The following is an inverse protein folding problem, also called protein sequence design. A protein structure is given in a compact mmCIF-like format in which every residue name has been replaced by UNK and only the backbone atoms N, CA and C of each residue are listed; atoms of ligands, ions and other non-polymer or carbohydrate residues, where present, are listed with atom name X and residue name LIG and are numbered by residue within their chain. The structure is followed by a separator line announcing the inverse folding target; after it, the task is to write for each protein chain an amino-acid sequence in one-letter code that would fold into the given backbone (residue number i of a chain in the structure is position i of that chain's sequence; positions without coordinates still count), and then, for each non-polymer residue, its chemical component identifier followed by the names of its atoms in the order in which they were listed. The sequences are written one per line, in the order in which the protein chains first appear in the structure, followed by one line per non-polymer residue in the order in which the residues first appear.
data_IF_935474962419
#
_entry.id   IF_935474962419
#
_cell.length_a   1.000
_cell.length_b   1.000
_cell.length_c   1.000
_cell.angle_alpha   90.00
_cell.angle_beta   90.00
_cell.angle_gamma   90.00
#
_symmetry.space_group_name_H-M   'P 1'
#
loop_
_entity.id
_entity.type
_entity.pdbx_description
1 polymer ?
#
# COMPACT_ATOMS: atom_id res chain seq x y z
N UNK A 1 20.48 68.18 -27.46
CA UNK A 1 21.36 67.96 -28.06
C UNK A 1 21.90 65.99 -28.12
N UNK A 2 21.63 65.52 -28.70
CA UNK A 2 22.17 65.06 -30.05
C UNK A 2 22.83 64.14 -30.07
N UNK A 3 22.90 63.43 -30.58
CA UNK A 3 22.82 63.14 -32.30
C UNK A 3 22.86 61.04 -32.18
N UNK A 4 21.76 61.20 -33.63
CA UNK A 4 21.75 59.94 -33.96
C UNK A 4 22.11 59.36 -35.00
N UNK A 5 23.08 58.27 -34.95
CA UNK A 5 23.30 57.42 -36.55
C UNK A 5 22.56 55.98 -36.78
N UNK A 6 22.40 56.30 -37.90
CA UNK A 6 21.65 55.42 -38.73
C UNK A 6 22.44 53.68 -38.69
N UNK A 7 21.40 52.45 -38.97
CA UNK A 7 21.68 51.27 -39.71
C UNK A 7 22.71 51.54 -40.98
N UNK A 8 23.04 50.31 -41.83
CA UNK A 8 22.68 50.14 -42.70
C UNK A 8 22.15 48.02 -42.59
N UNK A 9 21.19 48.03 -44.06
CA UNK A 9 20.66 47.00 -44.01
C UNK A 9 21.86 46.13 -45.01
N UNK A 10 22.30 45.21 -44.97
CA UNK A 10 22.57 43.83 -45.95
C UNK A 10 21.29 43.16 -46.13
N UNK A 11 20.86 42.87 -47.14
CA UNK A 11 20.46 41.72 -48.08
C UNK A 11 21.34 40.85 -48.37
N UNK A 12 21.07 39.21 -47.74
CA UNK A 12 21.61 38.16 -48.05
C UNK A 12 20.49 37.52 -48.84
N UNK A 13 21.27 36.79 -49.95
CA UNK A 13 20.28 36.04 -50.76
C UNK A 13 20.14 34.65 -50.28
N UNK A 14 18.98 34.00 -49.73
CA UNK A 14 19.03 32.62 -50.11
C UNK A 14 18.85 31.52 -51.12
N UNK A 15 20.24 30.98 -51.62
CA UNK A 15 19.79 29.74 -53.08
C UNK A 15 19.53 28.87 -52.33
N UNK A 16 18.19 28.10 -52.85
CA UNK A 16 17.77 26.72 -52.05
C UNK A 16 18.49 26.02 -53.42
N UNK A 17 19.04 24.85 -52.33
CA UNK A 17 19.39 23.97 -53.17
C UNK A 17 17.99 22.68 -52.41
N UNK A 18 17.67 21.67 -53.46
CA UNK A 18 16.92 20.67 -53.41
C UNK A 18 18.15 19.46 -53.32
N UNK A 19 17.78 19.37 -51.72
CA UNK A 19 18.68 17.82 -52.03
C UNK A 19 17.52 16.88 -51.78
N UNK A 20 17.29 15.65 -52.33
CA UNK A 20 16.78 14.69 -52.46
C UNK A 20 17.39 14.08 -51.40
N UNK A 21 16.45 13.84 -50.22
CA UNK A 21 17.25 12.21 -49.07
C UNK A 21 16.26 11.32 -49.41
N UNK A 22 16.49 10.28 -49.26
CA UNK A 22 15.98 8.67 -49.90
C UNK A 22 16.38 8.45 -48.37
N UNK A 23 15.42 8.47 -47.38
CA UNK A 23 15.52 7.71 -46.21
C UNK A 23 14.82 6.74 -46.22
N UNK A 24 16.18 5.57 -46.22
CA UNK A 24 16.13 3.91 -45.75
C UNK A 24 15.88 3.87 -44.18
N UNK A 25 14.59 3.74 -44.37
CA UNK A 25 14.11 3.02 -43.00
C UNK A 25 15.02 1.67 -42.35
N UNK A 26 15.36 1.63 -41.26
CA UNK A 26 16.21 0.24 -40.77
C UNK A 26 15.12 0.23 -39.91
N UNK A 27 14.55 -1.40 -39.71
CA UNK A 27 13.59 -1.59 -39.14
C UNK A 27 14.51 -2.49 -37.90
N UNK A 28 14.84 -1.70 -36.92
CA UNK A 28 15.29 -2.04 -36.05
C UNK A 28 14.18 -3.41 -35.30
N UNK A 29 15.09 -4.97 -34.97
CA UNK A 29 14.37 -5.49 -34.44
C UNK A 29 13.82 -5.65 -32.75
N UNK A 30 12.30 -5.59 -33.11
CA UNK A 30 11.70 -5.53 -31.43
C UNK A 30 12.45 -6.69 -30.53
N UNK A 31 13.09 -5.84 -29.49
CA UNK A 31 14.06 -6.20 -28.06
C UNK A 31 12.88 -6.98 -27.57
N UNK A 32 12.58 -8.57 -27.58
CA UNK A 32 11.98 -8.99 -26.21
C UNK A 32 12.78 -8.56 -25.31
N UNK A 33 11.43 -8.15 -24.29
CA UNK A 33 12.12 -7.78 -23.38
C UNK A 33 12.30 -9.54 -22.67
N UNK A 34 13.66 -9.45 -21.41
CA UNK A 34 14.19 -10.36 -20.74
C UNK A 34 12.51 -10.95 -19.88
N UNK A 35 12.25 -12.01 -19.94
CA UNK A 35 11.18 -12.65 -19.04
C UNK A 35 12.20 -12.40 -17.05
N UNK A 36 11.06 -11.22 -16.48
CA UNK A 36 11.54 -11.36 -15.13
C UNK A 36 11.44 -12.89 -14.71
N UNK A 37 13.10 -12.89 -14.23
CA UNK A 37 13.50 -13.83 -12.94
C UNK A 37 12.37 -14.04 -11.98
N UNK A 38 11.37 -15.01 -11.85
CA UNK A 38 10.55 -15.36 -11.04
C UNK A 38 11.54 -15.48 -9.94
N UNK A 39 11.48 -14.99 -8.68
CA UNK A 39 12.22 -14.51 -7.38
C UNK A 39 10.91 -15.62 -6.62
N UNK A 40 11.47 -16.61 -6.04
CA UNK A 40 10.34 -17.29 -5.40
C UNK A 40 9.87 -16.49 -4.11
N UNK A 41 8.52 -16.52 -4.21
CA UNK A 41 7.89 -15.70 -3.23
C UNK A 41 8.37 -16.61 -1.91
N UNK A 42 7.99 -15.54 -0.46
CA UNK A 42 8.37 -16.22 0.73
C UNK A 42 7.51 -16.81 1.33
N UNK A 43 6.01 -16.30 0.96
CA UNK A 43 4.94 -17.04 1.27
C UNK A 43 4.62 -18.19 0.42
N UNK A 44 4.20 -19.38 0.46
CA UNK A 44 3.56 -20.17 -0.59
C UNK A 44 2.61 -19.70 -1.39
N UNK A 45 2.36 -20.08 -2.36
CA UNK A 45 1.27 -19.48 -3.04
C UNK A 45 -0.33 -19.41 -2.60
N UNK A 46 -0.86 -18.18 -2.53
CA UNK A 46 -2.44 -18.31 -2.00
C UNK A 46 -3.13 -19.43 -3.21
N UNK A 47 -3.53 -20.23 -2.14
CA UNK A 47 -4.65 -21.56 -2.86
C UNK A 47 -5.82 -21.17 -2.64
N UNK A 48 -6.94 -21.76 -3.14
CA UNK A 48 -8.28 -22.03 -2.66
C UNK A 48 -8.77 -21.68 -1.21
N UNK A 49 -7.85 -23.06 -0.50
CA UNK A 49 -7.97 -23.55 0.81
C UNK A 49 -7.73 -22.34 1.68
N UNK A 50 -7.08 -21.59 1.21
CA UNK A 50 -5.97 -20.26 2.45
C UNK A 50 -6.82 -19.23 1.91
N UNK A 51 -7.44 -19.44 0.61
CA UNK A 51 -8.18 -17.98 0.26
C UNK A 51 -9.61 -18.30 0.99
N UNK A 52 -10.48 -18.96 0.91
CA UNK A 52 -11.24 -19.49 2.07
C UNK A 52 -11.30 -19.11 3.44
N UNK A 53 -10.13 -19.45 4.15
CA UNK A 53 -10.11 -19.33 5.35
C UNK A 53 -9.98 -17.82 5.60
N UNK A 54 -9.16 -17.15 4.31
CA UNK A 54 -8.59 -16.00 4.96
C UNK A 54 -9.93 -14.80 4.61
N UNK A 55 -10.91 -15.45 3.73
CA UNK A 55 -12.71 -14.48 3.21
C UNK A 55 -13.22 -15.12 4.29
N UNK A 56 -13.09 -16.47 5.05
CA UNK A 56 -13.81 -16.88 6.32
C UNK A 56 -13.86 -15.40 7.55
N UNK A 57 -12.68 -15.15 7.72
CA UNK A 57 -12.01 -14.51 8.86
C UNK A 57 -12.57 -12.67 8.68
N UNK A 58 -12.97 -12.31 7.82
CA UNK A 58 -13.60 -11.10 7.28
C UNK A 58 -14.76 -11.43 6.86
N UNK A 59 -15.72 -12.21 6.28
CA UNK A 59 -16.87 -12.46 6.71
C UNK A 59 -17.49 -12.43 8.00
N UNK A 60 -16.46 -13.03 9.31
CA UNK A 60 -17.23 -13.24 10.19
C UNK A 60 -17.15 -11.83 10.94
N UNK A 61 -16.61 -10.97 10.54
CA UNK A 61 -16.81 -9.35 11.05
C UNK A 61 -17.01 -8.36 11.13
N UNK A 62 -17.19 -8.11 9.52
CA UNK A 62 -17.85 -7.26 8.36
C UNK A 62 -19.03 -6.63 8.85
N UNK A 63 -20.03 -7.20 9.48
CA UNK A 63 -21.05 -6.75 10.05
C UNK A 63 -21.09 -6.59 11.09
N UNK A 64 -20.20 -7.48 12.44
CA UNK A 64 -20.30 -7.40 13.48
C UNK A 64 -19.88 -6.06 14.07
N UNK A 65 -21.46 -5.41 14.87
CA UNK A 65 -20.91 -4.19 15.23
C UNK A 65 -20.16 -4.17 16.87
N UNK A 66 -20.06 -5.30 17.39
CA UNK A 66 -19.57 -5.37 18.69
C UNK A 66 -18.65 -6.07 18.83
N UNK A 67 -17.43 -6.53 19.68
CA UNK A 67 -16.76 -4.91 20.56
C UNK A 67 -16.23 -4.05 19.15
N UNK A 68 -16.00 -2.85 19.65
CA UNK A 68 -15.84 -2.01 18.53
C UNK A 68 -15.25 -0.78 19.18
N UNK A 69 -14.54 0.11 18.50
CA UNK A 69 -13.63 1.16 18.76
C UNK A 69 -13.60 2.23 18.17
N UNK A 70 -14.32 2.97 18.61
CA UNK A 70 -14.72 4.34 17.67
C UNK A 70 -13.67 5.13 18.13
N UNK A 71 -12.35 5.79 17.34
CA UNK A 71 -11.83 7.11 17.61
C UNK A 71 -11.64 7.99 16.87
N UNK A 72 -12.80 8.64 17.77
CA UNK A 72 -13.43 10.27 17.50
C UNK A 72 -13.44 11.10 18.79
N UNK A 73 -13.34 12.52 18.75
CA UNK A 73 -13.45 13.52 19.80
C UNK A 73 -15.09 13.62 19.60
N UNK A 74 -15.60 13.39 21.05
CA UNK A 74 -17.05 13.44 21.34
C UNK A 74 -16.83 15.43 21.48
N UNK A 75 -17.96 16.05 20.99
CA UNK A 75 -18.27 17.74 20.94
C UNK A 75 -19.71 17.84 21.62
N UNK A 76 -20.41 16.64 21.97
CA UNK A 76 -21.53 16.26 22.40
C UNK A 76 -22.08 15.07 22.66
N UNK A 77 -23.43 15.13 23.57
CA UNK A 77 -23.82 13.83 23.61
C UNK A 77 -24.77 13.26 22.18
N UNK A 78 -24.65 14.16 21.42
CA UNK A 78 -24.83 13.23 19.55
C UNK A 78 -24.23 12.80 19.45
N UNK A 79 -22.72 13.37 19.77
CA UNK A 79 -21.75 12.30 18.79
C UNK A 79 -21.69 10.79 19.37
N UNK A 80 -22.31 10.64 20.46
CA UNK A 80 -22.22 9.41 21.28
C UNK A 80 -23.62 7.93 20.75
N UNK A 81 -23.09 7.96 19.59
CA UNK A 81 -24.28 7.04 18.73
C UNK A 81 -23.46 5.87 18.56
N UNK A 82 -24.35 4.42 18.27
CA UNK A 82 -24.11 3.56 17.55
C UNK A 82 -22.96 3.13 16.59
N UNK A 83 -22.04 2.57 16.62
CA UNK A 83 -20.65 2.46 15.13
C UNK A 83 -21.77 2.33 13.88
N UNK A 84 -22.84 2.04 13.72
CA UNK A 84 -23.84 1.71 12.50
C UNK A 84 -24.31 2.76 12.10
N UNK A 85 -24.61 3.83 13.21
CA UNK A 85 -25.47 5.06 12.47
C UNK A 85 -24.18 6.22 12.22
N UNK A 86 -23.14 5.83 12.65
CA UNK A 86 -21.86 6.74 12.13
C UNK A 86 -21.11 6.48 11.21
N UNK A 87 -20.97 5.26 10.90
CA UNK A 87 -20.12 4.61 9.82
C UNK A 87 -21.56 3.64 9.40
N UNK A 88 -21.72 4.06 8.45
CA UNK A 88 -22.68 2.81 8.13
C UNK A 88 -22.26 1.46 6.86
N UNK A 89 -20.99 2.35 6.41
CA UNK A 89 -20.60 1.37 5.58
C UNK A 89 -19.43 0.19 6.03
N UNK A 90 -18.29 1.17 6.98
CA UNK A 90 -17.77 0.36 7.45
C UNK A 90 -17.77 0.69 9.44
N UNK A 91 -18.60 -0.25 9.86
CA UNK A 91 -18.87 -0.51 11.10
C UNK A 91 -19.14 -1.27 12.11
N UNK A 92 -18.06 -2.56 11.22
CA UNK A 92 -17.83 -3.94 12.15
C UNK A 92 -16.29 -4.18 12.07
N UNK A 93 -15.50 -5.19 12.22
CA UNK A 93 -14.51 -5.85 12.40
C UNK A 93 -13.40 -5.01 13.48
N UNK A 94 -14.00 -4.41 15.07
CA UNK A 94 -13.34 -4.12 15.95
C UNK A 94 -13.16 -2.15 15.27
N UNK A 95 -13.31 -1.70 14.48
CA UNK A 95 -12.69 -0.19 13.80
C UNK A 95 -13.20 -0.46 12.72
N UNK A 96 -12.98 1.10 12.32
CA UNK A 96 -13.63 1.47 10.51
C UNK A 96 -12.46 1.14 9.88
N UNK A 97 -11.12 1.28 10.03
CA UNK A 97 -10.19 0.65 8.88
C UNK A 97 -9.63 -0.64 8.90
N UNK A 98 -10.31 -1.41 10.15
CA UNK A 98 -10.20 -2.97 9.45
C UNK A 98 -11.55 -3.90 9.18
N UNK A 99 -12.34 -3.10 8.82
CA UNK A 99 -13.76 -2.96 8.44
C UNK A 99 -13.19 -2.74 6.96
N UNK A 100 -12.62 -2.00 6.40
CA UNK A 100 -12.04 -1.26 5.00
C UNK A 100 -11.16 -1.97 4.60
N UNK A 101 -10.35 -2.13 5.21
CA UNK A 101 -9.42 -3.36 4.74
C UNK A 101 -9.83 -5.08 4.51
N UNK A 102 -10.93 -5.49 4.79
CA UNK A 102 -11.61 -6.49 5.38
C UNK A 102 -12.28 -6.51 3.92
N UNK A 103 -12.93 -5.59 3.61
CA UNK A 103 -13.68 -5.26 2.81
C UNK A 103 -12.75 -4.86 1.13
N UNK A 104 -11.41 -4.93 1.41
CA UNK A 104 -10.57 -4.92 0.55
C UNK A 104 -10.18 -6.63 -0.22
N UNK A 105 -10.28 -6.92 1.46
CA UNK A 105 -9.60 -9.18 1.47
C UNK A 105 -10.82 -9.23 0.61
N UNK A 106 -12.03 -9.08 0.58
CA UNK A 106 -12.90 -9.90 -0.29
C UNK A 106 -12.96 -9.61 -1.62
N UNK A 107 -12.69 -7.90 -2.15
CA UNK A 107 -12.38 -8.35 -3.36
C UNK A 107 -11.42 -8.58 -3.91
N UNK A 108 -10.55 -8.94 -3.33
CA UNK A 108 -9.24 -8.74 -4.06
C UNK A 108 -9.23 -10.86 -3.78
N UNK A 109 -9.59 -11.21 -3.10
CA UNK A 109 -10.41 -12.98 -3.08
C UNK A 109 -11.11 -12.96 -3.97
N UNK A 110 -12.46 -12.45 -4.20
CA UNK A 110 -13.38 -12.52 -5.47
C UNK A 110 -12.57 -12.75 -6.81
N UNK A 111 -11.65 -11.84 -6.82
CA UNK A 111 -10.67 -11.49 -8.24
C UNK A 111 -9.49 -12.95 -8.84
N UNK A 112 -9.30 -13.02 -7.43
CA UNK A 112 -8.24 -14.41 -7.83
C UNK A 112 -9.21 -15.43 -8.33
N UNK A 113 -10.30 -16.15 -7.08
CA UNK A 113 -11.28 -17.20 -7.20
C UNK A 113 -12.23 -17.01 -7.50
N UNK A 114 -12.72 -16.85 -8.52
CA UNK A 114 -13.89 -16.10 -8.96
C UNK A 114 -15.37 -17.40 -8.93
N UNK A 115 -14.39 -18.19 -9.07
CA UNK A 115 -15.47 -19.95 -8.24
C UNK A 115 -15.82 -20.31 -7.42
N UNK A 116 -14.65 -19.68 -6.35
CA UNK A 116 -14.55 -20.22 -4.90
C UNK A 116 -16.06 -20.51 -3.94
N UNK A 117 -16.32 -21.01 -3.14
CA UNK A 117 -17.46 -21.08 -2.27
C UNK A 117 -17.92 -20.16 -1.62
N UNK A 118 -17.06 -19.25 -1.39
CA UNK A 118 -17.02 -18.37 -0.45
C UNK A 118 -17.89 -16.60 -0.95
N UNK A 119 -17.63 -17.00 -2.73
CA UNK A 119 -17.95 -15.81 -3.55
C UNK A 119 -19.12 -15.36 -3.34
N UNK A 120 -20.17 -16.06 -3.14
CA UNK A 120 -21.58 -15.53 -3.45
C UNK A 120 -21.87 -14.84 -1.78
N UNK A 121 -21.28 -15.47 -1.11
CA UNK A 121 -21.30 -14.40 0.29
C UNK A 121 -20.93 -13.89 0.83
N UNK A 122 -19.68 -13.52 0.08
CA UNK A 122 -18.98 -12.42 0.09
C UNK A 122 -19.45 -11.02 -0.52
N UNK A 123 -19.80 -11.59 -1.62
CA UNK A 123 -20.73 -10.26 -2.98
C UNK A 123 -21.74 -10.00 -2.08
N UNK A 124 -22.24 -10.84 -1.73
CA UNK A 124 -23.57 -10.43 -0.74
C UNK A 124 -23.28 -9.52 0.71
N UNK A 125 -22.05 -9.33 0.58
CA UNK A 125 -21.56 -8.78 2.12
C UNK A 125 -21.45 -7.71 1.84
N UNK A 126 -20.31 -7.39 0.51
CA UNK A 126 -20.01 -6.24 0.13
C UNK A 126 -21.07 -5.26 -0.65
N UNK A 127 -22.08 -6.06 -0.99
CA UNK A 127 -23.59 -5.03 -1.54
C UNK A 127 -24.38 -4.58 -0.76
N UNK A 128 -23.87 -5.20 0.69
CA UNK A 128 -24.57 -4.31 2.20
C UNK A 128 -24.26 -3.61 2.05
N UNK A 129 -22.64 -3.32 2.61
CA UNK A 129 -22.19 -2.21 3.07
C UNK A 129 -22.11 -1.09 1.73
N UNK A 130 -21.60 -1.69 0.51
CA UNK A 130 -21.43 -0.37 -0.74
C UNK A 130 -22.24 0.17 -1.15
N UNK A 131 -23.39 0.86 -0.46
CA UNK A 131 -24.59 1.28 -1.27
C UNK A 131 -24.22 2.59 -1.43
N UNK A 132 -25.12 3.91 -1.90
CA UNK A 132 -25.20 4.80 -2.17
C UNK A 132 -25.13 5.26 -0.52
N UNK A 133 -26.26 5.31 -0.13
CA UNK A 133 -26.96 5.88 1.11
C UNK A 133 -26.31 5.20 2.71
N UNK A 134 -25.25 4.38 2.04
CA UNK A 134 -24.10 4.17 3.12
C UNK A 134 -23.36 4.96 2.93
N UNK A 135 -22.69 5.45 1.56
CA UNK A 135 -21.58 6.36 1.34
C UNK A 135 -21.95 7.37 1.44
N UNK A 136 -22.94 8.14 1.75
CA UNK A 136 -23.38 8.81 1.78
C UNK A 136 -23.65 9.53 3.19
N UNK A 137 -23.82 8.64 4.19
CA UNK A 137 -23.31 8.27 5.93
C UNK A 137 -22.36 8.72 6.44
N UNK A 138 -21.44 7.83 5.53
CA UNK A 138 -19.38 7.86 5.48
C UNK A 138 -19.33 9.38 5.73
N UNK A 139 -19.25 10.17 4.04
CA UNK A 139 -19.11 11.24 3.91
C UNK A 139 -19.63 12.08 4.94
N UNK A 140 -21.06 12.60 5.38
CA UNK A 140 -21.23 12.96 6.05
C UNK A 140 -20.77 13.22 7.72
N UNK A 141 -20.54 11.36 8.32
CA UNK A 141 -19.54 11.06 9.26
C UNK A 141 -18.04 12.03 9.28
N UNK A 142 -17.77 11.91 8.05
CA UNK A 142 -16.15 12.36 7.42
C UNK A 142 -16.09 13.61 7.50
N UNK A 143 -17.00 14.40 7.13
CA UNK A 143 -17.48 16.11 7.16
C UNK A 143 -17.44 16.45 8.60
N UNK A 144 -18.11 16.11 9.76
CA UNK A 144 -18.25 16.45 10.84
C UNK A 144 -17.55 17.21 11.60
N UNK A 145 -17.95 17.96 12.18
CA UNK A 145 -16.91 18.74 13.80
C UNK A 145 -16.28 17.64 14.20
N UNK A 146 -14.58 18.20 14.26
CA UNK A 146 -13.68 16.81 14.94
C UNK A 146 -12.99 15.98 14.29
N UNK A 147 -13.93 15.55 13.18
CA UNK A 147 -13.25 14.35 12.08
C UNK A 147 -12.79 14.33 11.45
N UNK A 148 -11.56 15.80 11.08
CA UNK A 148 -10.54 16.54 10.96
C UNK A 148 -9.00 15.06 10.63
N UNK A 149 -8.98 14.40 11.66
CA UNK A 149 -7.67 13.70 11.91
C UNK A 149 -8.77 11.88 11.98
N UNK A 150 -9.92 12.22 11.80
CA UNK A 150 -10.19 10.47 11.81
C UNK A 150 -9.73 9.77 10.46
N UNK A 151 -9.22 8.50 11.18
CA UNK A 151 -8.60 7.60 9.68
C UNK A 151 -6.91 7.83 9.53
N UNK A 152 -6.45 8.65 9.45
CA UNK A 152 -5.47 9.59 9.02
C UNK A 152 -3.68 9.32 9.76
N UNK A 153 -3.18 8.68 8.91
CA UNK A 153 -3.49 8.62 7.54
C UNK A 153 -3.60 6.90 6.89
N UNK A 154 -3.93 6.50 8.17
CA UNK A 154 -3.76 4.44 7.46
C UNK A 154 -5.05 4.08 7.28
N UNK A 155 -5.88 4.37 7.49
CA UNK A 155 -7.68 3.70 7.32
C UNK A 155 -8.01 4.65 6.06
N UNK A 156 -7.44 5.77 5.78
CA UNK A 156 -8.06 6.51 4.92
C UNK A 156 -6.73 5.85 3.22
N UNK A 157 -5.71 5.18 3.72
CA UNK A 157 -4.79 4.86 2.85
C UNK A 157 -5.48 3.60 2.41
N UNK A 158 -6.03 2.61 3.12
CA UNK A 158 -6.52 1.30 2.86
C UNK A 158 -7.98 1.75 2.42
N UNK A 159 -8.77 2.46 2.53
CA UNK A 159 -10.03 2.96 1.17
C UNK A 159 -9.40 3.61 0.15
N UNK A 160 -8.07 4.06 -0.15
CA UNK A 160 -7.95 4.60 -1.77
C UNK A 160 -7.44 2.91 -2.24
N UNK A 161 -6.92 2.01 -1.42
CA UNK A 161 -6.27 0.53 -1.43
C UNK A 161 -7.59 -0.04 -1.84
N UNK A 162 -8.71 -0.08 -1.32
CA UNK A 162 -9.99 -0.87 -1.58
C UNK A 162 -10.41 -0.28 -3.31
N UNK A 163 -10.29 1.25 -3.21
CA UNK A 163 -10.89 2.06 -4.26
C UNK A 163 -10.08 0.93 -6.03
N UNK A 164 -8.81 1.29 -5.36
CA UNK A 164 -7.91 0.70 -6.62
C UNK A 164 -8.22 -0.92 -6.87
N UNK A 165 -8.27 -1.68 -5.98
CA UNK A 165 -9.01 -3.17 -6.21
C UNK A 165 -9.94 -3.25 -6.96
N UNK A 166 -11.48 -2.40 -6.73
CA UNK A 166 -11.96 -2.47 -7.75
C UNK A 166 -12.26 -1.82 -8.59
N UNK A 167 -11.42 -0.60 -9.20
CA UNK A 167 -10.69 -0.29 -10.37
C UNK A 167 -10.07 -1.00 -11.01
N UNK A 168 -9.40 -1.76 -10.70
CA UNK A 168 -8.44 -2.73 -11.21
C UNK A 168 -9.14 -3.85 -12.03
N UNK A 169 -10.71 -4.28 -11.76
CA UNK A 169 -11.91 -5.37 -11.75
C UNK A 169 -12.09 -5.28 -13.43
N UNK A 170 -12.14 -6.52 -13.75
CA UNK A 170 -13.45 -6.71 -15.04
C UNK A 170 -14.43 -7.00 -14.63
N UNK A 171 -14.91 -7.28 -13.00
CA UNK A 171 -15.76 -7.96 -12.61
C UNK A 171 -17.28 -6.87 -12.64
N UNK A 172 -18.26 -6.70 -13.29
CA UNK A 172 -19.73 -6.12 -13.37
C UNK A 172 -20.23 -5.77 -12.04
N UNK A 173 -19.79 -6.38 -10.53
CA UNK A 173 -20.59 -5.91 -9.70
C UNK A 173 -19.42 -4.98 -8.75
N UNK A 174 -18.05 -5.24 -9.19
CA UNK A 174 -16.85 -4.30 -8.85
C UNK A 174 -17.02 -3.46 -9.81
N UNK A 175 -17.71 -3.29 -10.80
CA UNK A 175 -17.59 -1.65 -11.32
C UNK A 175 -18.67 -0.98 -10.73
N UNK A 176 -20.11 -1.54 -10.47
CA UNK A 176 -20.96 -0.97 -9.94
C UNK A 176 -20.78 -0.60 -8.46
N UNK A 177 -19.45 -0.96 -7.29
CA UNK A 177 -19.22 -1.03 -6.04
C UNK A 177 -18.42 0.01 -6.71
N UNK A 178 -17.22 0.05 -7.36
CA UNK A 178 -16.24 1.73 -8.02
C UNK A 178 -17.29 2.79 -7.74
N UNK A 179 -18.09 2.60 -8.85
CA UNK A 179 -19.14 4.13 -8.65
C UNK A 179 -19.43 4.45 -7.48
N UNK A 180 -19.91 2.88 -6.93
CA UNK A 180 -20.92 3.59 -5.85
C UNK A 180 -19.74 4.11 -4.74
N UNK A 181 -18.43 3.74 -4.37
CA UNK A 181 -17.67 4.50 -3.72
C UNK A 181 -16.93 5.65 -3.94
N UNK A 182 -17.02 5.88 -5.78
CA UNK A 182 -16.52 6.96 -5.84
C UNK A 182 -16.59 8.37 -5.34
N UNK A 183 -17.44 9.22 -4.45
CA UNK A 183 -17.57 10.26 -4.06
C UNK A 183 -17.05 10.17 -2.45
N UNK A 184 -16.88 8.68 -2.08
CA UNK A 184 -16.27 9.00 -0.63
C UNK A 184 -15.04 8.45 -0.77
N UNK A 185 -13.90 7.95 -2.05
CA UNK A 185 -12.71 7.83 -2.17
C UNK A 185 -12.18 9.75 -3.05
N UNK A 186 -13.17 10.60 -3.43
CA UNK A 186 -12.64 11.72 -3.94
C UNK A 186 -12.63 12.75 -2.92
N UNK A 187 -13.52 12.46 -1.50
CA UNK A 187 -13.80 12.93 -0.24
C UNK A 187 -12.08 12.75 0.66
N UNK A 188 -11.95 11.44 0.12
CA UNK A 188 -10.71 10.72 0.93
C UNK A 188 -9.39 11.29 0.09
N UNK A 189 -9.48 11.42 -1.05
CA UNK A 189 -8.23 11.54 -1.62
C UNK A 189 -7.82 13.20 -1.50
N UNK A 190 -9.20 13.92 -1.55
CA UNK A 190 -9.05 15.24 -1.26
C UNK A 190 -8.71 15.76 -0.06
N UNK A 191 -8.58 14.97 1.10
CA UNK A 191 -8.54 15.59 2.45
C UNK A 191 -6.76 15.18 2.50
N UNK A 192 -6.35 13.62 1.99
CA UNK A 192 -5.01 13.42 2.15
C UNK A 192 -4.00 14.32 1.17
N UNK A 193 -4.29 14.99 -0.16
CA UNK A 193 -3.73 16.12 -0.74
C UNK A 193 -3.75 17.51 0.08
N UNK A 194 -4.80 17.41 0.56
CA UNK A 194 -5.02 18.76 1.22
C UNK A 194 -3.75 18.58 2.64
N UNK A 195 -3.60 17.71 3.19
CA UNK A 195 -2.79 17.08 4.52
C UNK A 195 -1.37 17.29 4.05
N UNK A 196 -1.07 16.44 3.18
CA UNK A 196 0.07 16.12 3.33
C UNK A 196 1.26 17.31 3.22
N UNK A 197 0.62 18.38 2.37
CA UNK A 197 1.77 19.67 1.79
C UNK A 197 1.80 20.14 3.87
N UNK A 198 0.88 20.05 4.37
CA UNK A 198 0.70 20.89 5.68
C UNK A 198 1.71 19.97 6.36
N UNK A 199 2.17 18.62 6.24
CA UNK A 199 3.22 17.62 7.25
C UNK A 199 4.18 17.86 7.14
N UNK A 200 4.73 18.31 7.95
CA UNK A 200 6.28 19.13 8.20
C UNK A 200 7.22 18.10 8.70
N UNK A 201 7.36 17.22 9.24
CA UNK A 201 7.82 16.01 10.00
C UNK A 201 7.09 14.52 9.59
N UNK A 202 7.98 13.69 8.81
CA UNK A 202 6.33 12.12 8.78
C UNK A 202 6.36 11.40 9.86
N UNK A 203 5.29 10.85 9.95
CA UNK A 203 5.48 9.83 11.53
C UNK A 203 5.91 8.81 11.20
N UNK A 204 7.74 8.06 12.22
CA UNK A 204 7.99 7.32 12.13
C UNK A 204 7.81 6.07 12.94
N UNK A 205 6.69 5.74 13.16
CA UNK A 205 6.46 4.31 14.63
C UNK A 205 6.00 3.58 13.67
N UNK A 206 5.45 2.19 14.54
CA UNK A 206 5.30 0.84 13.92
C UNK A 206 3.69 1.26 14.03
N UNK A 207 3.08 2.01 14.21
CA UNK A 207 1.59 2.12 14.56
C UNK A 207 1.00 2.66 13.37
N UNK A 208 -0.49 2.74 13.36
CA UNK A 208 -1.45 3.57 12.46
C UNK A 208 -0.88 5.05 12.03
N UNK A 209 -0.47 5.48 12.55
CA UNK A 209 0.28 7.00 12.24
C UNK A 209 1.21 7.43 11.16
N UNK A 210 1.47 5.89 10.84
CA UNK A 210 2.90 5.61 10.21
C UNK A 210 2.70 6.13 8.76
N UNK A 211 3.23 7.32 8.43
CA UNK A 211 4.03 7.81 6.88
C UNK A 211 4.10 7.34 6.14
N UNK A 212 5.06 6.47 5.36
CA UNK A 212 5.36 6.08 4.42
C UNK A 212 4.77 4.75 3.77
N UNK A 213 4.49 4.24 4.98
CA UNK A 213 3.38 2.89 4.98
C UNK A 213 2.31 3.41 4.09
N UNK A 214 1.25 4.33 4.79
CA UNK A 214 0.46 4.83 4.19
C UNK A 214 0.68 5.16 2.70
N UNK A 215 1.28 6.28 2.72
CA UNK A 215 2.15 6.89 1.43
C UNK A 215 2.60 5.57 0.35
N UNK A 216 2.48 4.56 0.49
CA UNK A 216 2.72 3.58 0.11
C UNK A 216 1.55 3.12 -0.74
N UNK A 217 0.38 2.78 -0.13
CA UNK A 217 -1.24 2.40 -0.27
C UNK A 217 -1.65 3.86 -1.32
N UNK A 218 -1.41 4.91 -0.97
CA UNK A 218 -1.82 5.86 -1.83
C UNK A 218 -0.90 5.69 -2.98
N UNK A 219 0.54 5.95 -3.52
CA UNK A 219 0.83 5.63 -4.29
C UNK A 219 -0.16 4.76 -5.62
N UNK A 220 0.31 3.47 -4.97
CA UNK A 220 -0.33 2.57 -5.39
C UNK A 220 -2.32 2.69 -6.36
N UNK A 221 -2.95 3.27 -5.49
CA UNK A 221 -3.68 4.13 -5.19
C UNK A 221 -3.74 5.09 -7.14
N UNK A 222 -2.67 6.11 -6.69
CA UNK A 222 -2.57 6.83 -7.28
C UNK A 222 -2.48 6.89 -8.94
N UNK A 223 -1.63 5.14 -9.08
CA UNK A 223 -1.59 5.03 -10.21
C UNK A 223 -2.52 4.44 -10.90
N UNK A 224 -3.54 3.44 -10.45
CA UNK A 224 -4.68 3.04 -10.97
C UNK A 224 -5.55 4.07 -11.44
N UNK A 225 -5.88 5.25 -10.60
CA UNK A 225 -6.56 6.10 -10.30
C UNK A 225 -6.26 7.52 -11.45
N UNK A 226 -5.11 7.56 -11.99
CA UNK A 226 -4.49 8.44 -12.83
C UNK A 226 -4.79 9.91 -11.87
N UNK A 227 -4.55 9.63 -11.04
CA UNK A 227 -4.82 11.21 -10.04
C UNK A 227 -3.16 11.85 -9.57
N UNK A 228 -3.21 12.73 -11.01
CA UNK A 228 -1.31 13.38 -11.14
C UNK A 228 -1.55 14.30 -9.80
N UNK A 229 -2.46 14.74 -9.24
CA UNK A 229 -2.05 15.73 -8.08
C UNK A 229 -1.72 14.97 -7.07
N UNK A 230 -2.54 13.87 -6.90
CA UNK A 230 -2.10 13.25 -5.26
C UNK A 230 -0.59 12.52 -5.81
N UNK A 231 -0.21 12.25 -7.02
CA UNK A 231 1.19 11.46 -7.44
C UNK A 231 2.00 12.68 -7.51
N UNK A 232 1.95 13.69 -7.73
CA UNK A 232 2.97 15.09 -7.37
C UNK A 232 3.23 15.22 -6.02
N UNK A 233 2.07 15.42 -5.24
CA UNK A 233 2.13 15.54 -3.66
C UNK A 233 3.03 13.93 -2.94
N UNK A 234 3.25 12.98 -3.60
CA UNK A 234 3.43 12.18 -2.79
C UNK A 234 5.24 11.86 -3.55
N UNK A 235 5.71 12.52 -4.67
CA UNK A 235 6.56 12.17 -5.29
C UNK A 235 7.23 13.69 -4.38
N UNK A 236 6.92 14.78 -4.02
CA UNK A 236 7.18 16.15 -3.15
C UNK A 236 7.30 15.10 -1.65
N UNK A 237 6.46 14.60 -1.06
CA UNK A 237 6.47 13.73 0.21
C UNK A 237 7.79 13.00 0.34
N UNK A 238 8.13 12.53 -0.67
CA UNK A 238 9.63 11.49 -1.03
C UNK A 238 10.29 11.94 -0.94
N UNK A 239 10.31 13.19 -1.38
CA UNK A 239 12.06 14.24 -1.45
C UNK A 239 11.96 15.20 0.12
N UNK A 240 11.33 15.70 0.21
CA UNK A 240 11.14 16.12 1.80
C UNK A 240 11.32 15.63 2.56
N UNK A 241 10.86 14.18 2.98
CA UNK A 241 10.56 13.37 4.35
C UNK A 241 11.84 12.38 4.04
N UNK A 242 12.07 11.88 2.91
CA UNK A 242 13.02 10.50 3.02
C UNK A 242 14.12 10.19 2.42
N UNK A 243 14.56 11.40 0.61
CA UNK A 243 15.31 10.99 0.28
C UNK A 243 16.74 10.92 0.36
N UNK A 244 16.96 11.96 2.00
CA UNK A 244 18.37 12.46 2.58
C UNK A 244 18.19 11.16 3.74
N UNK A 245 17.38 10.47 3.93
CA UNK A 245 17.57 9.49 5.27
C UNK A 245 18.53 8.45 4.61
N UNK A 246 19.40 8.49 5.91
CA UNK A 246 20.47 7.73 5.90
C UNK A 246 20.56 6.80 7.60
N UNK A 247 21.21 5.89 6.96
CA UNK A 247 21.31 4.64 8.19
C UNK A 247 20.06 4.40 9.47
N UNK A 248 18.88 3.93 8.85
CA UNK A 248 17.82 3.52 9.37
C UNK A 248 17.83 3.13 10.81
N UNK A 249 17.43 3.53 12.00
CA UNK A 249 18.06 2.52 13.12
C UNK A 249 17.06 1.08 13.55
N UNK A 250 17.31 0.58 12.55
CA UNK A 250 16.02 -1.22 12.41
C UNK A 250 16.85 -1.75 13.96
N UNK A 251 17.88 -1.72 14.42
CA UNK A 251 18.00 -1.88 15.42
C UNK A 251 17.22 -1.78 16.90
N UNK A 252 16.45 -0.59 16.59
CA UNK A 252 15.22 -0.36 17.78
C UNK A 252 13.47 -0.88 17.55
N UNK A 253 13.91 -1.98 16.11
CA UNK A 253 12.78 -2.33 15.72
C UNK A 253 12.74 -3.81 16.38
N UNK A 254 11.71 -4.14 16.97
CA UNK A 254 10.40 -3.46 16.86
C UNK A 254 10.08 -2.85 18.26
N UNK A 255 9.47 -1.58 18.00
CA UNK A 255 9.04 -0.70 19.59
C UNK A 255 7.94 -2.19 20.06
N UNK A 256 7.10 -2.50 21.32
CA UNK A 256 6.71 -3.26 21.82
C UNK A 256 5.13 -3.35 21.18
N UNK A 257 4.82 -2.56 20.81
CA UNK A 257 3.01 -3.32 20.03
C UNK A 257 3.37 -2.61 18.64
N UNK A 258 4.50 -2.42 17.73
CA UNK A 258 4.84 -1.90 16.03
C UNK A 258 3.74 -3.49 15.49
N UNK A 259 3.12 -2.78 14.37
CA UNK A 259 2.89 -3.88 13.60
C UNK A 259 3.04 -3.52 11.85
N UNK A 260 3.83 -2.52 11.69
CA UNK A 260 4.66 -1.89 10.47
C UNK A 260 6.01 -1.63 11.17
N UNK A 261 7.02 -2.31 10.38
CA UNK A 261 8.51 -1.32 10.53
C UNK A 261 8.41 -0.18 9.90
N UNK A 262 8.67 0.90 10.74
CA UNK A 262 9.10 2.17 10.45
C UNK A 262 10.46 2.22 8.78
N UNK A 263 11.60 1.69 9.08
CA UNK A 263 12.85 1.24 8.24
C UNK A 263 12.20 0.63 7.11
N UNK A 264 11.54 -0.24 7.37
CA UNK A 264 11.14 -1.37 5.83
C UNK A 264 10.12 -0.41 5.01
N UNK A 265 8.76 0.32 5.83
CA UNK A 265 7.92 1.28 5.57
C UNK A 265 8.63 2.19 4.57
N UNK A 266 9.05 2.73 4.70
CA UNK A 266 10.06 3.58 4.35
C UNK A 266 10.94 3.17 3.30
N UNK A 267 11.61 2.25 3.00
CA UNK A 267 12.07 2.33 1.69
C UNK A 267 11.14 0.99 0.92
N UNK A 268 10.28 0.50 1.41
CA UNK A 268 8.97 -0.26 0.39
C UNK A 268 8.17 1.21 -0.47
N UNK A 269 8.29 2.34 0.57
CA UNK A 269 7.31 3.84 -0.24
C UNK A 269 8.55 3.91 -1.05
N UNK A 270 9.91 4.24 -1.06
CA UNK A 270 10.85 4.59 -2.05
C UNK A 270 11.14 4.05 -2.98
N UNK A 271 10.87 2.70 -2.83
CA UNK A 271 11.11 2.03 -4.16
C UNK A 271 9.95 2.14 -5.00
N UNK A 272 9.06 2.60 -4.86
CA UNK A 272 7.72 2.89 -5.97
C UNK A 272 8.16 3.99 -6.27
N UNK A 273 8.99 4.69 -5.94
CA UNK A 273 9.38 6.26 -6.58
C UNK A 273 9.78 6.44 -7.29
N UNK A 274 11.03 5.52 -6.40
CA UNK A 274 13.01 6.06 -7.29
C UNK A 274 13.08 4.93 -8.01
N UNK A 275 13.52 5.04 -9.63
CA UNK A 275 14.03 4.26 -10.47
C UNK A 275 14.92 2.61 -9.69
N UNK A 276 14.71 1.86 -10.37
CA UNK A 276 15.74 0.77 -9.68
C UNK A 276 17.20 0.77 -9.68
N UNK A 277 17.79 1.73 -10.30
CA UNK A 277 19.24 2.12 -10.17
C UNK A 277 19.16 2.89 -9.06
N UNK A 278 18.15 3.94 -8.77
CA UNK A 278 18.71 5.20 -8.04
C UNK A 278 18.15 4.59 -6.62
N UNK A 279 17.20 3.76 -6.46
CA UNK A 279 16.59 3.01 -5.22
C UNK A 279 17.46 1.77 -4.63
N UNK A 280 18.28 1.28 -6.27
CA UNK A 280 19.25 0.11 -5.09
C UNK A 280 20.96 1.47 -4.73
N UNK A 281 20.65 2.46 -5.18
CA UNK A 281 22.27 3.08 -4.31
C UNK A 281 21.45 3.92 -3.15
N UNK A 282 20.57 4.71 -2.62
CA UNK A 282 20.36 4.95 -1.83
C UNK A 282 19.60 4.17 -0.90
N UNK A 283 19.26 2.95 -0.68
CA UNK A 283 19.04 1.85 -0.03
C UNK A 283 20.65 1.63 0.41
N UNK A 284 21.78 1.65 -0.07
CA UNK A 284 22.72 1.07 0.50
C UNK A 284 23.15 2.51 1.53
N UNK A 285 22.49 3.35 1.32
CA UNK A 285 22.84 4.82 2.53
C UNK A 285 21.86 4.43 3.45
N UNK A 286 20.72 4.34 3.24
CA UNK A 286 19.88 3.96 4.53
C UNK A 286 19.91 2.90 5.07
N UNK A 287 19.93 1.27 4.26
CA UNK A 287 19.83 0.25 5.63
C UNK A 287 21.46 -0.19 5.24
N UNK A 288 22.26 0.54 5.44
CA UNK A 288 23.67 -0.23 5.12
C UNK A 288 23.74 -1.93 5.69
N UNK A 289 23.36 -1.93 6.21
CA UNK A 289 22.87 -3.18 7.64
C UNK A 289 22.76 -4.60 7.00
N UNK A 290 21.90 -4.45 5.87
CA UNK A 290 21.85 -5.43 4.42
C UNK A 290 22.99 -6.12 4.59
N UNK A 291 22.80 -7.42 4.56
CA UNK A 291 24.10 -8.57 4.60
C UNK A 291 23.61 -8.15 2.96
N UNK A 292 25.84 -8.67 2.46
CA UNK A 292 26.02 -8.67 1.07
C UNK A 292 26.27 -9.90 1.00
N UNK A 293 26.10 -11.38 0.10
CA UNK A 293 26.05 -12.08 -0.23
C UNK A 293 26.18 -12.58 -2.02
N UNK A 294 27.69 -12.89 -2.06
CA UNK A 294 27.18 -13.62 -3.36
C UNK A 294 27.05 -15.51 -3.60
N UNK A 295 27.04 -15.75 -2.33
CA UNK A 295 26.99 -17.51 -1.76
C UNK A 295 25.48 -17.69 -2.17
N UNK A 296 24.61 -18.14 -2.38
CA UNK A 296 23.27 -18.61 -2.15
C UNK A 296 23.24 -19.88 -1.04
N UNK A 297 24.11 -19.63 0.11
CA UNK A 297 24.07 -20.01 1.29
C UNK A 297 22.96 -20.20 1.97
N UNK A 298 21.86 -21.36 2.90
CA UNK A 298 21.27 -21.28 3.56
C UNK A 298 21.56 -21.36 4.79
N UNK A 299 22.26 -20.70 5.41
CA UNK A 299 22.62 -20.09 6.50
C UNK A 299 23.20 -18.36 6.63
N UNK A 300 22.64 -17.65 5.91
CA UNK A 300 23.23 -15.90 6.32
C UNK A 300 22.04 -15.80 7.71
N UNK A 301 23.16 -15.33 8.77
CA UNK A 301 22.69 -15.29 10.41
C UNK A 301 21.33 -14.08 9.88
N UNK A 302 20.35 -14.86 10.68
CA UNK A 302 19.38 -13.50 10.75
C UNK A 302 19.30 -12.46 10.85
N UNK A 303 19.59 -12.00 9.84
CA UNK A 303 20.07 -9.76 10.10
C UNK A 303 18.87 -9.42 10.67
N UNK A 304 17.83 -9.74 10.62
CA UNK A 304 16.27 -9.03 11.17
C UNK A 304 15.59 -10.96 11.24
N UNK A 305 15.38 -11.05 12.69
CA UNK A 305 14.51 -12.15 13.01
C UNK A 305 13.43 -11.64 13.35
N UNK A 306 12.52 -12.74 13.10
CA UNK A 306 11.24 -12.49 13.50
C UNK A 306 10.64 -11.86 14.55
N UNK A 307 9.21 -11.31 14.73
CA UNK A 307 9.45 -10.63 16.43
C UNK A 307 8.60 -11.66 16.51
N UNK A 308 8.76 -11.78 18.16
CA UNK A 308 8.28 -13.04 19.22
C UNK A 308 6.54 -12.81 19.66
N UNK A 309 5.70 -13.42 19.23
CA UNK A 309 4.49 -12.88 19.86
C UNK A 309 4.29 -13.88 21.27
N UNK A 310 4.21 -13.16 22.46
CA UNK A 310 4.03 -13.49 23.97
C UNK A 310 2.39 -14.46 24.49
N UNK A 311 1.49 -13.54 23.74
CA UNK A 311 0.21 -13.42 23.64
C UNK A 311 -0.40 -13.13 23.01
N UNK A 312 -0.91 -13.65 22.42
CA UNK A 312 -2.31 -13.28 20.96
C UNK A 312 -3.23 -12.52 21.53
N UNK A 313 -4.20 -13.37 22.77
CA UNK A 313 -5.42 -12.46 23.35
C UNK A 313 -4.93 -11.11 23.45
N UNK A 314 -3.63 -10.76 23.89
CA UNK A 314 -3.85 -9.27 24.24
C UNK A 314 -3.85 -8.45 22.66
N UNK A 315 -4.14 -7.60 22.62
CA UNK A 315 -4.69 -6.82 21.75
C UNK A 315 -3.30 -6.26 20.50
N UNK A 316 -2.79 -5.88 21.41
CA UNK A 316 -1.09 -5.12 21.32
C UNK A 316 -0.39 -6.04 21.21
N UNK A 317 -0.31 -7.12 21.80
CA UNK A 317 0.85 -8.10 21.80
C UNK A 317 1.04 -8.66 20.46
N UNK A 318 -0.50 -9.25 20.15
CA UNK A 318 -1.01 -9.72 18.85
C UNK A 318 -0.51 -8.94 17.31
N UNK A 319 -0.02 -7.20 17.74
CA UNK A 319 0.88 -6.39 16.65
C UNK A 319 1.58 -7.40 16.17
N UNK A 320 2.47 -8.16 16.54
CA UNK A 320 3.64 -8.74 15.91
C UNK A 320 3.73 -9.81 15.38
N UNK A 321 2.56 -10.20 14.97
CA UNK A 321 2.18 -10.95 13.94
C UNK A 321 1.83 -10.44 12.84
N UNK A 322 1.16 -9.09 12.85
CA UNK A 322 1.04 -8.46 12.37
C UNK A 322 2.19 -7.63 11.64
N UNK A 323 3.25 -7.49 12.34
CA UNK A 323 4.46 -7.12 12.11
C UNK A 323 5.60 -8.03 11.34
N UNK A 324 5.54 -9.31 11.99
CA UNK A 324 5.80 -10.42 10.77
C UNK A 324 5.16 -10.36 9.33
N UNK A 325 3.51 -10.19 9.13
CA UNK A 325 3.70 -10.26 7.54
C UNK A 325 3.54 -9.00 6.92
N UNK A 326 4.05 -7.72 7.30
CA UNK A 326 4.49 -6.66 7.27
C UNK A 326 5.77 -6.13 6.31
N UNK A 327 6.80 -6.84 7.28
CA UNK A 327 8.34 -7.48 7.31
C UNK A 327 7.82 -8.23 5.63
N UNK A 328 7.40 -9.25 5.78
CA UNK A 328 7.80 -9.88 4.64
C UNK A 328 7.15 -9.89 3.10
N UNK A 329 6.38 -9.15 3.51
CA UNK A 329 5.87 -8.10 2.09
C UNK A 329 7.01 -6.83 1.65
N UNK A 330 7.19 -6.05 2.77
CA UNK A 330 8.48 -4.87 2.53
C UNK A 330 9.29 -5.36 2.22
N UNK A 331 10.11 -6.72 2.58
CA UNK A 331 11.46 -6.88 1.78
C UNK A 331 11.19 -7.60 0.88
N UNK A 332 9.97 -8.75 0.54
CA UNK A 332 9.89 -8.59 -1.13
C UNK A 332 10.04 -7.62 -1.86
N UNK A 333 9.35 -6.46 -1.54
CA UNK A 333 8.63 -5.54 -2.60
C UNK A 333 10.44 -4.74 -2.71
N UNK A 334 11.52 -4.67 -1.39
CA UNK A 334 12.39 -4.19 -1.44
C UNK A 334 13.36 -5.49 -2.54
N UNK A 335 12.99 -6.27 -1.97
CA UNK A 335 14.02 -6.83 -3.20
C UNK A 335 13.77 -7.23 -4.52
N UNK A 336 12.22 -7.06 -4.74
CA UNK A 336 11.90 -6.83 -6.41
C UNK A 336 12.34 -5.44 -6.93
N UNK A 337 12.81 -5.11 -6.68
CA UNK A 337 12.94 -3.32 -7.10
C UNK A 337 14.63 -3.55 -7.32
N UNK A 338 15.35 -4.40 -6.95
CA UNK A 338 17.28 -4.22 -6.45
C UNK A 338 17.32 -4.67 -8.20
N UNK A 339 18.06 -4.31 -8.92
CA UNK A 339 18.63 -4.78 -9.77
C UNK A 339 18.75 -6.60 -9.81
N UNK A 340 18.84 -7.24 -11.02
CA UNK A 340 19.17 -8.86 -10.99
C UNK A 340 20.81 -9.21 -10.36
N UNK A 341 20.74 -9.93 -9.57
CA UNK A 341 22.13 -10.13 -9.11
C UNK A 341 22.61 -8.96 -7.60
N UNK A 342 21.98 -8.09 -7.15
CA UNK A 342 22.11 -7.65 -6.28
C UNK A 342 22.66 -7.93 -5.17
N UNK A 343 23.89 -8.01 -4.57
CA UNK A 343 24.17 -9.14 -3.54
C UNK A 343 23.40 -8.99 -2.21
N UNK A 344 22.48 -7.93 -1.94
CA UNK A 344 21.60 -7.93 -0.89
C UNK A 344 20.28 -8.52 -0.91
N UNK A 345 19.94 -9.48 -2.09
CA UNK A 345 19.20 -10.50 -2.45
C UNK A 345 18.79 -11.71 -1.43
N UNK A 346 19.93 -12.36 -1.05
CA UNK A 346 20.07 -13.47 -0.93
C UNK A 346 19.34 -12.99 0.76
N UNK A 347 19.77 -12.47 1.19
CA UNK A 347 19.70 -11.72 2.50
C UNK A 347 18.05 -11.23 2.82
N UNK A 348 17.39 -10.40 1.71
CA UNK A 348 16.32 -10.10 1.97
C UNK A 348 15.05 -11.45 1.87
N UNK A 349 15.48 -12.14 0.90
CA UNK A 349 14.87 -13.09 0.50
C UNK A 349 14.37 -14.07 1.38
N UNK A 350 15.33 -14.14 2.35
CA UNK A 350 15.44 -15.61 3.62
C UNK A 350 15.15 -14.38 4.75
N UNK A 351 15.15 -13.14 5.30
CA UNK A 351 14.73 -12.64 5.99
C UNK A 351 12.94 -12.44 6.21
N UNK A 352 12.55 -12.48 4.64
CA UNK A 352 11.11 -12.36 4.16
C UNK A 352 10.56 -13.83 4.52
N UNK A 353 11.08 -14.75 3.91
CA UNK A 353 10.73 -16.24 4.39
C UNK A 353 10.68 -16.33 5.80
N UNK A 354 11.38 -15.96 6.64
CA UNK A 354 11.69 -16.67 7.66
C UNK A 354 10.17 -15.78 8.41
N UNK A 355 10.34 -14.27 7.94
CA UNK A 355 8.78 -13.95 8.97
C UNK A 355 7.79 -14.26 8.25
N UNK A 356 7.19 -14.57 6.93
CA UNK A 356 6.44 -15.26 6.50
C UNK A 356 5.81 -16.50 6.99
N UNK A 357 7.18 -17.22 7.42
CA UNK A 357 6.59 -18.93 7.93
C UNK A 357 6.58 -18.53 9.56
N UNK A 358 7.34 -17.41 10.14
CA UNK A 358 6.57 -16.95 11.56
C UNK A 358 4.96 -16.79 11.84
N UNK A 359 4.49 -16.20 10.91
CA UNK A 359 3.26 -15.39 11.31
C UNK A 359 1.96 -16.13 10.09
N UNK A 360 2.53 -16.75 9.30
CA UNK A 360 0.98 -17.34 8.25
C UNK A 360 0.64 -18.66 9.14
N UNK A 361 1.15 -19.55 10.16
CA UNK A 361 0.40 -19.88 11.10
C UNK A 361 -0.74 -19.55 12.06
N UNK A 362 -0.10 -18.21 12.73
CA UNK A 362 -0.76 -17.60 13.69
C UNK A 362 -2.22 -16.74 12.69
N UNK A 363 -2.48 -17.32 11.95
CA UNK A 363 -3.64 -16.44 10.93
C UNK A 363 -4.85 -17.33 11.04
N UNK A 364 -5.62 -17.66 12.32
CA UNK A 364 -6.26 -18.76 12.76
C UNK A 364 -7.88 -18.17 12.88
N UNK A 365 -8.50 -16.87 13.20
CA UNK A 365 -8.83 -16.40 14.00
C UNK A 365 -9.58 -17.15 14.99
N UNK A 366 -8.81 -17.93 15.95
CA UNK A 366 -8.88 -18.44 17.22
C UNK A 366 -8.97 -17.05 18.55
N UNK A 367 -8.29 -15.87 18.36
CA UNK A 367 -8.33 -15.30 18.71
C UNK A 367 -9.15 -14.23 17.78
N UNK A 368 -10.22 -13.12 18.63
CA UNK A 368 -10.27 -12.11 17.89
C UNK A 368 -9.88 -10.85 17.69
N UNK A 369 -8.64 -10.39 18.84
CA UNK A 369 -7.68 -9.55 19.15
C UNK A 369 -6.77 -9.41 17.34
N UNK A 370 -6.37 -10.53 16.83
CA UNK A 370 -5.70 -10.60 15.87
C UNK A 370 -6.85 -11.10 14.42
N UNK A 371 -8.18 -12.23 14.70
CA UNK A 371 -8.27 -12.87 13.65
C UNK A 371 -9.34 -11.78 12.55
N UNK A 372 -9.84 -9.82 13.60
CA UNK A 372 -10.69 -9.30 12.85
C UNK A 372 -9.47 -8.38 11.92
N UNK A 373 -8.49 -8.60 11.49
CA UNK A 373 -7.38 -7.89 10.74
C UNK A 373 -5.82 -8.94 10.03
N UNK A 374 -5.69 -10.02 10.41
CA UNK A 374 -4.64 -10.02 10.35
C UNK A 374 -4.89 -10.68 8.72
N UNK A 375 -6.56 -11.89 8.91
CA UNK A 375 -6.24 -12.24 7.53
C UNK A 375 -6.00 -10.78 6.04
N UNK A 376 -6.47 -10.06 6.54
CA UNK A 376 -5.83 -8.63 5.45
C UNK A 376 -4.38 -8.79 4.86
N UNK A 377 -3.77 -8.94 6.18
CA UNK A 377 -2.04 -8.81 5.97
C UNK A 377 -1.52 -9.84 5.44
N UNK A 378 -2.20 -10.85 5.58
CA UNK A 378 -1.57 -12.16 4.87
C UNK A 378 -2.33 -12.34 3.32
N UNK A 379 -3.42 -12.05 3.19
CA UNK A 379 -4.18 -11.89 1.89
C UNK A 379 -2.89 -11.15 1.37
N UNK A 380 -2.50 -9.55 1.62
CA UNK A 380 -1.50 -8.69 0.75
C UNK A 380 -0.29 -9.39 -0.02
N UNK A 381 -0.07 -10.06 1.72
CA UNK A 381 1.58 -10.74 1.45
C UNK A 381 1.28 -11.89 0.38
N UNK A 382 0.60 -13.09 0.72
CA UNK A 382 0.16 -14.62 -0.17
C UNK A 382 -0.52 -13.61 -1.41
N UNK A 383 -1.00 -12.95 -1.80
CA UNK A 383 -1.42 -12.73 -3.03
C UNK A 383 -0.23 -11.34 -3.94
N UNK A 384 0.71 -11.24 -3.18
CA UNK A 384 1.90 -10.20 -3.74
C UNK A 384 1.53 -8.50 -3.69
N UNK A 385 -0.24 -8.07 -3.20
CA UNK A 385 -0.80 -7.30 -3.77
C UNK A 385 0.73 -5.89 -3.60
N UNK A 386 1.35 -5.73 -3.03
CA UNK A 386 2.39 -4.81 -3.74
C UNK A 386 3.32 -4.93 -4.36
N UNK A 387 3.33 -5.86 -4.98
CA UNK A 387 4.51 -5.82 -6.10
C UNK A 387 3.71 -5.56 -7.61
N UNK A 388 4.57 -5.13 -8.38
CA UNK A 388 4.27 -3.95 -9.97
C UNK A 388 3.62 -5.63 -10.57
N UNK A 389 2.57 -5.61 -11.56
CA UNK A 389 2.25 -6.73 -12.24
C UNK A 389 1.19 -7.41 -11.99
N UNK A 390 0.86 -7.49 -10.43
CA UNK A 390 0.02 -8.55 -9.74
C UNK A 390 -1.37 -8.41 -10.08
N UNK A 391 -1.77 -8.44 -10.56
CA UNK A 391 -3.03 -8.36 -11.31
C UNK A 391 -4.55 -9.17 -10.81
#
# INVERSE_FOLDING_TARGET
MGDRIARPHARSYVTLLAGCCVTAAVALPARTAPAASELPAAAGPLDAAAAARFAALALKCLHQEYPNHLSHTLSSDSDARPPHELTPAFYGCLDWHSDVHGHWLLVRLIRLFPDAPFVTEARTALARSLTPQNIAGEIAYLRGAGRASFERPYGLAWLLRLAAELRGSDDADARGWSATLAPLESEVAARLTSYLPRLHYPVRIGEHDQTAFALALIWDWAAVSGDVRMRDALQDAAQRFYLHDRNCPLAYEPSGEDFLSPCLAEADFMRRVLSPPVFAQWLSGFLPQIPRSTASTAAAPAWLPPGVVTDRADPKLAHIDGLNLSRAWMLEGIAHALPPHDPRLPALNAAAQAHADAALPAVTGEHYEGGHWLGTFAVYLTSQAGLPGTR
#
